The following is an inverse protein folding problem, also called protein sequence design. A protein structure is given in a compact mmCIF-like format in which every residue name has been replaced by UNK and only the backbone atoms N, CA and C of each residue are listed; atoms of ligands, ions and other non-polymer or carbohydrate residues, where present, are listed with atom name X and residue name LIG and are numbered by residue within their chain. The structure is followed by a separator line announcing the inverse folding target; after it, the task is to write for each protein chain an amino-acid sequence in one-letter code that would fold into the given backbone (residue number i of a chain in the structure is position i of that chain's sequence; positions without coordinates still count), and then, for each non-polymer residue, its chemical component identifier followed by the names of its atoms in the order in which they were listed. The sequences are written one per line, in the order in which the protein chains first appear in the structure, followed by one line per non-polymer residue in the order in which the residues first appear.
data_IF_124593674188
#
_entry.id   IF_124593674188
#
_cell.length_a   1.000
_cell.length_b   1.000
_cell.length_c   1.000
_cell.angle_alpha   90.00
_cell.angle_beta   90.00
_cell.angle_gamma   90.00
#
_symmetry.space_group_name_H-M   'P 1'
#
loop_
_entity.id
_entity.type
_entity.pdbx_description
1 polymer ?
#
# COMPACT_ATOMS: atom_id res chain seq x y z
N UNK A 1 10.27 -28.78 -11.45
CA UNK A 1 10.68 -28.13 -10.77
C UNK A 1 12.24 -26.96 -11.36
N UNK A 2 12.16 -25.65 -11.75
CA UNK A 2 13.05 -25.08 -10.28
C UNK A 2 11.85 -23.88 -10.54
N UNK A 3 11.80 -23.15 -9.33
CA UNK A 3 10.97 -22.33 -9.08
C UNK A 3 10.99 -20.82 -9.97
N UNK A 4 10.53 -20.12 -10.27
CA UNK A 4 10.42 -18.68 -10.79
C UNK A 4 11.14 -17.95 -9.62
N UNK A 5 13.10 -17.71 -9.53
CA UNK A 5 13.71 -16.42 -9.00
C UNK A 5 13.34 -15.40 -9.96
N UNK A 6 11.87 -14.99 -9.13
CA UNK A 6 11.71 -13.68 -9.65
C UNK A 6 11.65 -12.63 -8.47
N UNK A 7 12.35 -13.19 -7.35
CA UNK A 7 12.54 -12.92 -5.53
C UNK A 7 13.73 -11.90 -5.72
N UNK A 8 14.43 -10.99 -6.48
CA UNK A 8 15.80 -10.77 -6.35
C UNK A 8 15.63 -9.36 -6.78
N UNK A 9 15.44 -8.81 -7.57
CA UNK A 9 15.34 -7.32 -7.09
C UNK A 9 15.03 -6.94 -6.23
N UNK A 10 15.65 -5.85 -5.85
CA UNK A 10 14.44 -5.71 -4.30
C UNK A 10 13.84 -4.52 -4.12
N UNK A 11 13.03 -4.42 -4.79
CA UNK A 11 11.85 -3.79 -5.20
C UNK A 11 10.92 -4.29 -3.86
N UNK A 12 10.82 -3.42 -2.93
CA UNK A 12 9.91 -3.70 -1.79
C UNK A 12 9.12 -2.54 -2.18
N UNK A 13 7.48 -3.40 -1.95
CA UNK A 13 6.17 -2.79 -2.32
C UNK A 13 5.78 -2.42 -1.02
N UNK A 14 4.66 -1.53 -0.64
CA UNK A 14 3.90 -0.77 0.29
C UNK A 14 2.99 -0.99 0.14
N UNK A 15 1.73 -1.32 1.17
CA UNK A 15 0.71 -0.62 0.41
C UNK A 15 -0.26 0.29 1.40
N UNK A 16 -0.69 1.49 1.02
CA UNK A 16 -0.74 2.30 1.67
C UNK A 16 -2.11 2.38 1.80
N UNK A 17 -2.80 2.78 2.68
CA UNK A 17 -4.49 3.18 2.33
C UNK A 17 -4.37 4.93 2.72
N UNK A 18 -5.20 5.63 1.71
CA UNK A 18 -4.64 6.95 1.41
C UNK A 18 -6.24 7.73 1.54
N UNK A 19 -6.35 8.68 2.27
CA UNK A 19 -7.83 8.69 2.41
C UNK A 19 -8.05 9.92 1.71
N UNK A 20 -7.23 10.69 1.06
CA UNK A 20 -7.56 11.74 0.12
C UNK A 20 -7.86 11.18 -1.33
N UNK A 21 -8.54 10.71 -1.73
CA UNK A 21 -8.74 10.37 -3.35
C UNK A 21 -8.35 11.35 -4.10
N UNK A 22 -9.08 12.88 -3.64
CA UNK A 22 -8.83 14.04 -4.83
C UNK A 22 -7.16 14.42 -5.04
N UNK A 23 -6.22 14.13 -4.13
CA UNK A 23 -5.08 13.98 -4.16
C UNK A 23 -4.62 12.95 -5.33
N UNK A 24 -5.16 12.04 -5.81
CA UNK A 24 -4.40 11.08 -6.85
C UNK A 24 -4.65 11.44 -8.13
N UNK A 25 -4.88 13.14 -8.22
CA UNK A 25 -5.15 13.23 -9.35
C UNK A 25 -3.62 13.58 -10.07
N UNK A 26 -3.16 13.32 -11.69
CA UNK A 26 -1.92 13.58 -12.07
C UNK A 26 -1.27 14.62 -12.01
N UNK A 27 -1.99 16.12 -11.59
CA UNK A 27 -1.64 17.02 -11.72
C UNK A 27 -1.19 17.32 -10.25
N UNK A 28 -1.74 16.36 -8.89
CA UNK A 28 -1.26 16.51 -7.64
C UNK A 28 -0.39 15.42 -7.15
N UNK A 29 0.09 14.88 -8.55
CA UNK A 29 1.27 13.70 -8.33
C UNK A 29 2.32 13.92 -7.36
N UNK A 30 3.13 14.97 -8.01
CA UNK A 30 4.29 15.86 -6.62
C UNK A 30 4.02 15.92 -5.61
N UNK A 31 2.76 16.62 -5.01
CA UNK A 31 2.62 16.59 -3.46
C UNK A 31 1.97 15.17 -2.96
N UNK A 32 1.25 14.55 -3.43
CA UNK A 32 1.11 12.95 -3.45
C UNK A 32 2.51 12.22 -2.98
N UNK A 33 3.37 12.40 -4.01
CA UNK A 33 5.12 11.51 -3.54
C UNK A 33 5.42 12.13 -2.86
N UNK A 34 5.43 13.22 -2.06
CA UNK A 34 5.86 14.04 -1.26
C UNK A 34 5.58 13.84 0.05
N UNK A 35 3.82 13.86 0.11
CA UNK A 35 3.50 13.38 1.46
C UNK A 35 3.66 11.92 1.75
N UNK A 36 3.99 11.00 0.67
CA UNK A 36 4.30 9.72 0.98
C UNK A 36 5.76 9.05 1.74
N UNK A 37 6.49 9.85 0.53
CA UNK A 37 7.87 10.19 1.32
C UNK A 37 8.19 10.94 2.80
N UNK A 38 7.58 11.63 3.03
CA UNK A 38 7.17 12.30 4.58
C UNK A 38 6.62 11.24 5.30
N UNK A 39 5.61 10.47 5.09
CA UNK A 39 4.71 9.82 5.86
C UNK A 39 5.29 8.41 6.16
N UNK A 40 5.96 8.11 4.98
CA UNK A 40 6.72 6.59 5.00
C UNK A 40 8.11 6.32 5.33
N UNK A 41 8.72 7.51 5.11
CA UNK A 41 10.32 7.65 5.56
C UNK A 41 11.07 7.29 3.86
N UNK A 42 10.02 6.84 3.40
CA UNK A 42 10.94 6.22 2.06
C UNK A 42 11.19 7.86 1.33
N UNK A 43 12.48 8.03 0.98
CA UNK A 43 13.33 9.13 0.37
C UNK A 43 13.27 9.14 -1.27
N UNK A 44 13.02 7.28 -2.15
CA UNK A 44 13.00 7.49 -3.43
C UNK A 44 12.12 6.19 -3.74
N UNK A 45 10.74 6.80 -4.53
CA UNK A 45 10.04 6.04 -4.71
C UNK A 45 10.05 5.63 -5.83
N UNK A 46 10.22 4.75 -7.15
CA UNK A 46 10.26 4.32 -8.38
C UNK A 46 9.22 4.46 -8.90
N UNK A 47 7.73 3.74 -8.24
CA UNK A 47 6.59 4.16 -8.96
C UNK A 47 5.68 3.98 -7.84
N UNK A 48 4.60 4.48 -8.11
CA UNK A 48 3.10 4.43 -7.53
C UNK A 48 1.90 3.79 -7.93
N UNK A 49 1.22 2.44 -7.81
CA UNK A 49 0.04 2.20 -8.19
C UNK A 49 -1.43 2.65 -7.94
N UNK A 50 -2.30 3.42 -8.16
CA UNK A 50 -3.25 3.37 -7.68
C UNK A 50 -4.16 2.01 -8.07
N UNK A 51 -4.32 1.08 -6.52
CA UNK A 51 -5.03 0.59 -6.60
C UNK A 51 -6.84 0.15 -6.34
N UNK A 52 -7.15 -0.17 -5.49
CA UNK A 52 -8.53 -0.26 -5.33
C UNK A 52 -8.95 1.15 -4.97
N UNK A 53 -10.28 1.82 -5.31
CA UNK A 53 -10.76 3.52 -4.99
C UNK A 53 -11.73 3.07 -4.08
N UNK A 54 -12.65 3.81 -3.03
CA UNK A 54 -13.80 3.50 -2.37
C UNK A 54 -13.95 4.67 -2.63
N UNK A 55 -14.99 5.30 -3.42
CA UNK A 55 -15.50 6.70 -3.22
C UNK A 55 -16.76 6.92 -2.29
N UNK A 56 -17.08 5.59 -1.52
CA UNK A 56 -17.67 6.00 -0.45
C UNK A 56 -17.23 6.07 0.84
N UNK A 57 -16.36 6.18 1.11
CA UNK A 57 -15.08 6.66 2.07
C UNK A 57 -14.14 7.89 1.79
N UNK A 58 -14.22 8.15 0.21
CA UNK A 58 -12.96 8.79 -0.12
C UNK A 58 -11.55 8.06 0.18
N UNK A 59 -11.38 6.92 0.13
CA UNK A 59 -10.17 6.22 0.33
C UNK A 59 -9.85 5.25 -0.99
N UNK A 60 -8.39 5.14 -0.73
CA UNK A 60 -7.89 4.24 -2.05
C UNK A 60 -6.56 3.75 -1.56
N UNK A 61 -6.58 2.83 -1.60
CA UNK A 61 -5.18 1.40 -1.43
C UNK A 61 -4.50 2.37 -2.92
N UNK A 62 -3.26 2.79 -2.22
CA UNK A 62 -2.05 3.00 -3.00
C UNK A 62 -0.90 2.06 -2.71
N UNK A 63 -0.44 1.68 -3.68
CA UNK A 63 0.87 0.45 -3.64
C UNK A 63 2.24 1.52 -4.24
N UNK A 64 3.15 1.79 -3.32
CA UNK A 64 4.30 1.94 -3.38
C UNK A 64 5.61 1.11 -3.70
N UNK A 65 5.73 1.44 -5.01
CA UNK A 65 7.71 0.43 -5.23
C UNK A 65 8.84 1.45 -4.95
N UNK A 66 9.73 1.10 -4.05
CA UNK A 66 10.74 1.85 -3.82
C UNK A 66 12.27 0.76 -3.72
N UNK A 67 13.26 0.93 -3.96
CA UNK A 67 14.21 -0.04 -3.90
C UNK A 67 15.20 0.15 -2.36
N UNK A 68 14.38 -0.44 -1.16
CA UNK A 68 15.44 -0.77 -0.07
C UNK A 68 16.45 -1.64 0.30
N UNK A 69 17.80 -0.48 0.41
CA UNK A 69 18.96 -1.36 0.96
C UNK A 69 18.62 -2.22 2.28
N UNK A 70 17.72 -1.65 2.87
CA UNK A 70 17.78 -2.56 4.41
C UNK A 70 16.22 -3.13 4.07
N UNK A 71 16.33 -4.62 4.67
CA UNK A 71 15.44 -5.12 5.21
C UNK A 71 14.61 -4.95 5.90
N UNK A 72 13.81 -4.07 5.61
CA UNK A 72 12.66 -4.12 6.54
C UNK A 72 11.65 -4.64 6.50
N UNK A 73 11.90 -6.23 7.48
CA UNK A 73 10.46 -7.34 7.88
C UNK A 73 8.83 -6.56 7.44
N UNK A 74 8.30 -6.48 6.39
CA UNK A 74 7.17 -5.99 6.51
C UNK A 74 6.14 -7.20 7.50
N UNK A 75 5.93 -6.92 8.78
CA UNK A 75 4.88 -7.04 9.58
C UNK A 75 3.58 -6.98 8.91
N UNK A 76 3.57 -8.32 8.15
CA UNK A 76 2.07 -7.95 7.79
C UNK A 76 1.11 -8.68 8.93
N UNK A 77 0.92 -8.20 10.21
CA UNK A 77 -0.16 -8.57 10.68
C UNK A 77 -0.72 -7.05 10.95
N UNK A 78 -1.42 -7.31 10.06
CA UNK A 78 -3.22 -6.30 10.29
C UNK A 78 -4.30 -7.58 9.88
N UNK A 79 -4.50 -9.14 10.37
CA UNK A 79 -5.39 -9.40 10.53
C UNK A 79 -6.69 -9.05 10.93
N UNK A 80 -7.45 -8.25 10.28
CA UNK A 80 -8.59 -7.97 10.74
C UNK A 80 -9.63 -8.92 10.25
N UNK A 81 -9.86 -9.82 11.28
CA UNK A 81 -10.54 -10.39 11.40
C UNK A 81 -11.86 -9.64 12.76
N UNK A 82 -12.48 -9.42 12.05
CA UNK A 82 -13.92 -8.29 12.73
C UNK A 82 -14.90 -9.55 12.45
N UNK A 83 -15.79 -9.56 13.47
CA UNK A 83 -16.77 -10.17 13.70
C UNK A 83 -17.97 -9.78 12.73
N UNK A 84 -18.73 -10.61 12.27
CA UNK A 84 -20.54 -10.55 12.97
C UNK A 84 -20.81 -12.04 11.74
N UNK A 85 -21.43 -12.80 12.99
CA UNK A 85 -23.01 -13.39 12.79
C UNK A 85 -23.28 -14.35 13.65
N UNK A 86 -23.71 -13.82 14.45
CA UNK A 86 -24.33 -13.98 16.07
C UNK A 86 -25.90 -15.16 15.10
N UNK A 87 -26.20 -15.97 16.20
CA UNK A 87 -27.82 -16.83 15.72
C UNK A 87 -27.55 -17.77 15.34
N UNK A 88 -28.34 -19.02 15.49
CA UNK A 88 -29.11 -20.02 16.11
C UNK A 88 -28.30 -21.27 16.31
N UNK A 89 -29.29 -22.05 17.66
CA UNK A 89 -30.30 -22.62 18.10
C UNK A 89 -30.21 -24.28 17.77
N UNK A 90 -30.18 -23.96 19.37
CA UNK A 90 -30.51 -25.64 20.03
C UNK A 90 -30.54 -25.42 21.72
#
# INVERSE_FOLDING_TARGET
MLEKVWLLKHESSKLIIYEKINLIREENYDELVKDLQERTGIKKINRVEVGKINFLRDICDLTIYYYTDKVHEVHASDRIQNADNDGDDD
#
